data_IF_157492284261
#
_entry.id   IF_157492284261
#
_cell.length_a   1.000
_cell.length_b   1.000
_cell.length_c   1.000
_cell.angle_alpha   90.00
_cell.angle_beta   90.00
_cell.angle_gamma   90.00
#
_symmetry.space_group_name_H-M   'P 1'
#
loop_
_entity.id
_entity.type
_entity.pdbx_description
1 polymer ?
#
# COMPACT_ATOMS: atom_id res chain seq x y z
N UNK A 1 -16.79 -2.54 11.21
CA UNK A 1 -16.11 -4.10 10.98
C UNK A 1 -15.07 -4.63 11.59
N UNK A 2 -14.70 -5.59 12.02
CA UNK A 2 -13.49 -6.06 12.66
C UNK A 2 -12.89 -7.42 12.03
N UNK A 3 -11.51 -7.14 11.62
CA UNK A 3 -10.49 -8.08 11.08
C UNK A 3 -9.96 -9.22 12.14
N UNK A 4 -10.55 -10.24 12.22
CA UNK A 4 -9.73 -11.52 13.27
C UNK A 4 -9.53 -12.67 12.45
N UNK A 5 -8.32 -13.13 13.74
CA UNK A 5 -8.04 -14.71 12.86
C UNK A 5 -9.33 -15.99 12.82
N UNK A 6 -10.62 -15.15 13.05
CA UNK A 6 -11.55 -16.37 12.42
C UNK A 6 -12.80 -15.75 11.82
N UNK A 7 -12.38 -15.26 10.80
CA UNK A 7 -13.51 -14.39 10.46
C UNK A 7 -13.16 -12.54 9.89
N UNK A 8 -13.87 -12.53 9.41
CA UNK A 8 -14.45 -10.51 8.73
C UNK A 8 -15.62 -10.48 9.94
N UNK A 9 -15.66 -10.27 10.84
CA UNK A 9 -17.21 -9.41 11.60
C UNK A 9 -17.51 -8.22 11.49
N UNK A 10 -18.75 -8.28 11.21
CA UNK A 10 -19.88 -6.83 11.24
C UNK A 10 -20.28 -6.74 12.49
N UNK A 11 -20.16 -5.76 13.29
CA UNK A 11 -21.13 -5.38 14.48
C UNK A 11 -22.42 -4.31 13.95
N UNK A 12 -23.10 -4.24 14.31
CA UNK A 12 -24.48 -4.29 14.12
C UNK A 12 -25.15 -3.03 14.98
N UNK A 13 -24.29 -2.82 16.24
CA UNK A 13 -24.61 -2.46 17.18
C UNK A 13 -25.04 -3.16 18.53
N UNK A 14 -25.72 -4.45 17.92
CA UNK A 14 -26.71 -5.05 19.17
C UNK A 14 -25.59 -6.69 18.87
N UNK A 15 -25.24 -6.93 17.72
CA UNK A 15 -24.90 -8.61 17.37
C UNK A 15 -23.74 -8.55 16.86
N UNK A 16 -23.16 -9.99 16.56
CA UNK A 16 -21.98 -9.66 15.52
C UNK A 16 -22.48 -10.38 14.23
N UNK A 17 -22.41 -10.35 12.99
CA UNK A 17 -22.28 -10.97 12.21
C UNK A 17 -20.84 -11.82 11.35
N UNK A 18 -20.42 -12.76 11.15
CA UNK A 18 -19.28 -13.17 10.85
C UNK A 18 -19.09 -13.78 9.38
N UNK A 19 -18.11 -13.15 8.68
CA UNK A 19 -18.00 -14.41 7.35
C UNK A 19 -17.03 -15.29 7.37
N UNK A 20 -17.19 -15.92 7.12
CA UNK A 20 -16.08 -16.86 6.69
C UNK A 20 -16.35 -17.59 4.86
N UNK A 21 -14.83 -18.01 4.61
CA UNK A 21 -14.80 -18.88 3.49
C UNK A 21 -15.76 -19.89 3.54
N UNK A 22 -16.31 -19.85 2.13
CA UNK A 22 -17.19 -21.01 1.82
C UNK A 22 -16.84 -21.50 0.80
N UNK A 23 -16.67 -23.09 1.19
CA UNK A 23 -15.71 -24.04 0.10
C UNK A 23 -16.67 -24.23 -0.89
N UNK A 24 -15.70 -24.40 -2.22
CA UNK A 24 -16.29 -23.98 -3.59
C UNK A 24 -16.52 -22.47 -4.28
N UNK A 25 -17.01 -21.50 -3.03
CA UNK A 25 -17.79 -20.17 -3.49
C UNK A 25 -16.43 -19.30 -3.63
N UNK A 26 -16.42 -18.89 -4.93
CA UNK A 26 -15.22 -17.93 -5.68
C UNK A 26 -15.85 -16.42 -5.11
N UNK A 27 -16.78 -16.49 -4.73
CA UNK A 27 -16.76 -14.85 -4.22
C UNK A 27 -17.28 -14.68 -2.73
N UNK A 28 -17.01 -15.79 -1.71
CA UNK A 28 -16.83 -15.38 -0.55
C UNK A 28 -15.26 -15.07 -0.02
N UNK A 29 -15.34 -14.89 1.25
CA UNK A 29 -14.06 -14.52 1.80
C UNK A 29 -13.12 -15.96 1.64
N UNK A 30 -11.87 -15.24 1.39
CA UNK A 30 -10.78 -15.45 0.61
C UNK A 30 -10.07 -16.95 1.89
N UNK A 31 -9.89 -16.33 2.82
CA UNK A 31 -9.10 -17.01 4.04
C UNK A 31 -10.06 -16.35 5.65
N UNK A 32 -9.68 -16.88 6.97
CA UNK A 32 -10.03 -16.84 8.02
C UNK A 32 -9.56 -16.05 8.48
N UNK A 33 -7.91 -16.03 8.36
CA UNK A 33 -7.11 -15.15 9.08
C UNK A 33 -7.18 -13.47 8.37
N UNK A 34 -7.50 -12.71 9.01
CA UNK A 34 -7.15 -11.13 8.39
C UNK A 34 -6.82 -10.32 9.08
N UNK A 35 -5.93 -9.47 7.62
CA UNK A 35 -4.54 -9.09 8.36
C UNK A 35 -4.85 -7.29 8.45
N UNK A 36 -5.91 -6.86 7.70
CA UNK A 36 -6.07 -5.72 6.78
C UNK A 36 -6.67 -5.31 6.54
N UNK A 37 -7.90 -4.27 6.55
CA UNK A 37 -9.49 -3.82 6.11
C UNK A 37 -9.33 -2.54 5.78
N UNK A 38 -9.70 -1.85 4.70
CA UNK A 38 -9.37 -0.72 3.93
C UNK A 38 -10.95 -0.46 3.38
N UNK A 39 -11.18 0.84 3.59
CA UNK A 39 -12.66 1.27 2.30
C UNK A 39 -11.84 1.88 1.68
N UNK A 40 -13.06 2.12 0.30
CA UNK A 40 -12.43 2.88 -0.99
C UNK A 40 -13.73 3.98 -0.80
N UNK A 41 -13.51 4.48 -1.21
CA UNK A 41 -14.59 5.62 -1.58
C UNK A 41 -15.79 5.70 -2.43
N UNK A 42 -15.85 4.25 -3.17
CA UNK A 42 -17.09 3.62 -4.11
C UNK A 42 -17.65 3.13 -2.66
N UNK A 43 -17.27 2.33 -1.69
CA UNK A 43 -18.19 1.86 -0.86
C UNK A 43 -17.88 0.46 -1.04
N UNK A 44 -16.43 0.17 -0.97
CA UNK A 44 -15.68 -0.86 -1.01
C UNK A 44 -15.43 -1.67 -0.05
N UNK A 45 -15.35 -2.35 0.51
CA UNK A 45 -14.07 -2.72 1.59
C UNK A 45 -13.51 -4.23 0.82
N UNK A 46 -12.26 -3.51 0.75
CA UNK A 46 -10.87 -4.61 0.42
C UNK A 46 -10.25 -5.37 2.04
N UNK A 47 -10.30 -6.61 1.48
CA UNK A 47 -9.51 -7.67 3.01
C UNK A 47 -8.49 -7.86 2.56
N UNK A 48 -7.21 -7.76 3.30
CA UNK A 48 -6.22 -8.69 2.86
C UNK A 48 -6.32 -9.69 3.92
N UNK A 49 -6.33 -11.18 3.29
CA UNK A 49 -5.86 -11.79 4.32
C UNK A 49 -4.86 -13.06 3.78
N UNK A 50 -4.32 -14.15 4.68
CA UNK A 50 -3.60 -14.97 4.37
C UNK A 50 -4.20 -16.29 3.57
N UNK A 51 -3.41 -16.99 2.75
CA UNK A 51 -1.93 -16.51 2.26
C UNK A 51 -2.00 -15.78 0.90
N UNK A 52 -1.90 -14.39 1.63
CA UNK A 52 -1.62 -13.21 0.74
C UNK A 52 -2.92 -13.46 -0.80
N UNK A 53 -3.99 -13.28 -0.30
CA UNK A 53 -4.95 -13.35 -0.79
C UNK A 53 -6.02 -11.95 -0.49
N UNK A 54 -6.98 -11.07 -1.40
CA UNK A 54 -7.53 -9.97 -1.45
C UNK A 54 -8.50 -10.78 -1.91
N UNK A 55 -9.69 -9.96 -0.61
CA UNK A 55 -11.10 -10.08 -1.23
C UNK A 55 -11.85 -8.82 -0.90
N UNK A 56 -12.96 -8.66 -1.51
CA UNK A 56 -13.36 -7.09 -1.94
C UNK A 56 -14.87 -7.65 -1.37
N UNK A 57 -15.59 -6.47 -0.79
CA UNK A 57 -17.15 -6.67 0.07
C UNK A 57 -17.86 -5.61 -0.56
N UNK A 58 -18.84 -5.31 -1.08
CA UNK A 58 -19.69 -4.34 -1.28
C UNK A 58 -20.48 -3.90 -0.50
N UNK A 59 -20.25 -3.04 0.15
CA UNK A 59 -21.04 -2.39 1.55
C UNK A 59 -22.55 -2.06 1.14
N UNK A 60 -22.72 -1.43 0.10
CA UNK A 60 -23.82 -0.86 -0.45
C UNK A 60 -24.91 -2.18 -0.50
N UNK A 61 -24.77 -3.13 -1.93
CA UNK A 61 -24.99 -4.70 -1.92
C UNK A 61 -25.19 -6.03 -1.02
N UNK A 62 -24.29 -5.47 0.14
CA UNK A 62 -24.18 -5.96 1.17
C UNK A 62 -23.68 -7.58 0.69
N UNK A 63 -22.65 -7.90 -0.29
CA UNK A 63 -22.39 -8.96 -1.00
C UNK A 63 -20.79 -9.03 -1.57
N UNK A 64 -19.78 -10.21 -1.57
CA UNK A 64 -18.70 -10.47 -2.23
C UNK A 64 -18.72 -10.16 -3.29
N UNK A 65 -17.81 -9.25 -4.11
CA UNK A 65 -17.47 -8.85 -5.34
C UNK A 65 -16.42 -10.06 -6.26
N UNK A 66 -16.97 -10.33 -7.12
CA UNK A 66 -16.56 -10.91 -7.93
C UNK A 66 -15.48 -10.13 -8.92
N UNK A 67 -14.62 -9.99 -9.04
CA UNK A 67 -13.97 -9.18 -9.80
C UNK A 67 -12.82 -9.91 -10.54
N UNK A 68 -13.04 -11.11 -11.35
CA UNK A 68 -12.50 -11.68 -11.76
C UNK A 68 -11.82 -10.97 -13.36
N UNK A 69 -12.58 -10.03 -13.80
CA UNK A 69 -12.68 -9.08 -14.96
C UNK A 69 -11.29 -8.06 -14.38
N UNK A 70 -10.56 -8.00 -13.15
CA UNK A 70 -9.73 -7.49 -13.37
C UNK A 70 -8.35 -7.93 -13.11
N UNK A 71 -8.86 -9.32 -13.29
CA UNK A 71 -7.14 -10.56 -13.33
C UNK A 71 -7.57 -11.16 -12.20
N UNK A 72 -6.81 -12.40 -11.82
CA UNK A 72 -6.55 -12.84 -10.52
C UNK A 72 -6.19 -11.97 -9.44
N UNK A 73 -6.62 -11.37 -8.61
CA UNK A 73 -6.76 -10.75 -7.71
C UNK A 73 -6.66 -10.93 -6.52
N UNK A 74 -6.84 -12.66 -6.20
CA UNK A 74 -7.12 -13.25 -4.84
C UNK A 74 -5.19 -13.55 -5.05
N UNK A 75 -4.74 -13.95 -5.90
CA UNK A 75 -3.19 -14.09 -5.38
C UNK A 75 -2.11 -13.42 -5.60
N UNK A 76 -1.49 -13.25 -4.35
CA UNK A 76 -0.10 -12.66 -4.51
C UNK A 76 -0.22 -11.23 -4.15
N UNK A 77 -0.91 -10.62 -3.35
CA UNK A 77 -0.74 -9.65 -2.85
C UNK A 77 -1.65 -9.51 -1.58
N UNK A 78 -1.09 -8.43 -0.50
CA UNK A 78 -1.29 -8.91 0.81
C UNK A 78 -1.24 -7.48 1.78
N UNK A 79 -0.79 -6.28 0.68
CA UNK A 79 -1.12 -5.08 1.62
C UNK A 79 -1.91 -4.17 0.19
N UNK A 80 -2.49 -3.04 1.09
CA UNK A 80 -3.92 -2.33 0.37
C UNK A 80 -3.41 -0.56 0.49
N UNK A 81 -3.54 -0.13 -0.51
CA UNK A 81 -3.62 1.67 0.05
C UNK A 81 -4.53 2.02 -1.24
N UNK A 82 -5.41 3.14 -0.47
CA UNK A 82 -6.36 3.17 -1.34
C UNK A 82 -5.77 4.70 -1.24
N UNK A 83 -5.78 5.98 -2.43
CA UNK A 83 -5.28 7.14 -2.98
C UNK A 83 -6.98 7.67 -2.70
N UNK A 84 -6.58 9.13 -2.57
CA UNK A 84 -7.52 10.29 -2.40
C UNK A 84 -8.75 9.68 -3.60
N UNK A 85 -8.22 9.51 -4.92
CA UNK A 85 -8.66 9.95 -6.33
C UNK A 85 -9.57 8.53 -6.25
N UNK A 86 -9.57 7.53 -5.09
CA UNK A 86 -10.21 6.52 -4.76
C UNK A 86 -9.55 4.76 -5.73
N UNK A 87 -8.08 5.64 -6.11
CA UNK A 87 -7.52 4.17 -6.82
C UNK A 87 -7.02 3.22 -5.66
N UNK A 88 -7.31 2.21 -5.85
CA UNK A 88 -6.88 1.39 -4.73
C UNK A 88 -5.08 0.28 -5.38
N UNK A 89 -4.82 0.69 -4.66
CA UNK A 89 -3.44 -0.03 -4.72
C UNK A 89 -3.17 -1.66 -4.01
N UNK A 90 -2.92 -2.49 -4.73
CA UNK A 90 -2.74 -3.48 -4.22
C UNK A 90 -0.71 -3.97 -4.38
N UNK A 91 -0.26 -4.74 -3.62
CA UNK A 91 1.12 -4.90 -3.78
C UNK A 91 1.26 -6.43 -2.88
N UNK A 92 2.52 -6.65 -2.72
CA UNK A 92 3.62 -7.92 -2.06
C UNK A 92 4.80 -8.33 -2.42
N UNK A 93 5.88 -8.12 -1.96
CA UNK A 93 7.14 -8.18 -1.99
C UNK A 93 7.16 -9.71 -2.88
N UNK A 94 7.86 -8.66 -4.03
CA UNK A 94 8.18 -9.82 -4.94
C UNK A 94 7.12 -10.07 -5.70
N UNK A 95 6.14 -9.32 -5.84
CA UNK A 95 4.87 -9.55 -7.30
C UNK A 95 5.08 -8.34 -7.59
N UNK A 96 5.48 -7.39 -7.36
CA UNK A 96 5.36 -6.02 -8.08
C UNK A 96 3.98 -5.31 -7.23
N UNK A 97 3.27 -4.11 -8.31
CA UNK A 97 2.28 -3.28 -7.07
C UNK A 97 0.76 -3.52 -8.97
N UNK A 98 -0.22 -3.43 -8.75
CA UNK A 98 -1.52 -3.47 -9.46
C UNK A 98 -2.47 -2.17 -8.73
N UNK A 99 -2.63 -1.29 -9.74
CA UNK A 99 -3.59 -0.21 -9.40
C UNK A 99 -4.65 -0.58 -9.98
N UNK A 100 -5.88 -0.61 -9.26
CA UNK A 100 -7.58 -0.83 -9.36
C UNK A 100 -8.30 0.42 -9.71
N UNK A 101 -8.89 0.63 -10.81
CA UNK A 101 -9.53 2.09 -10.72
C UNK A 101 -11.30 1.70 -10.95
N UNK A 102 -12.16 1.98 -10.54
CA UNK A 102 -13.67 2.06 -10.53
C UNK A 102 -13.89 2.94 -12.06
N UNK A 103 -14.68 2.56 -12.86
CA UNK A 103 -15.09 2.81 -13.79
C UNK A 103 -16.61 3.73 -13.70
N UNK A 104 -16.80 4.46 -14.11
CA UNK A 104 -18.67 5.36 -13.66
C UNK A 104 -19.74 4.04 -13.76
N UNK A 105 -18.85 3.19 -15.10
CA UNK A 105 -20.33 1.71 -15.52
C UNK A 105 -20.52 1.09 -14.65
N UNK A 106 -19.57 0.92 -13.56
CA UNK A 106 -19.32 -0.18 -12.28
C UNK A 106 -18.27 -0.81 -12.87
N UNK A 107 -17.97 -1.07 -13.33
CA UNK A 107 -16.40 -2.18 -13.82
C UNK A 107 -15.28 -1.27 -13.09
N UNK A 108 -14.12 -2.58 -13.00
CA UNK A 108 -12.95 -2.36 -12.50
C UNK A 108 -11.97 -2.82 -13.55
N UNK A 109 -10.97 -2.34 -13.68
CA UNK A 109 -10.04 -2.02 -14.24
C UNK A 109 -8.71 -1.89 -13.88
N UNK A 110 -8.00 -2.92 -14.23
CA UNK A 110 -6.15 -2.73 -13.53
C UNK A 110 -5.05 -3.00 -14.22
N UNK A 111 -4.37 -1.67 -13.46
CA UNK A 111 -2.67 -1.73 -14.68
C UNK A 111 -2.02 -2.50 -13.52
N UNK A 112 -1.28 -3.29 -14.25
CA UNK A 112 0.05 -3.86 -13.35
C UNK A 112 0.95 -2.73 -13.35
N UNK A 113 1.50 -2.88 -12.38
CA UNK A 113 3.54 -2.60 -12.38
C UNK A 113 4.51 -3.51 -11.91
N UNK A 114 5.25 -4.00 -12.75
CA UNK A 114 6.49 -4.75 -12.55
C UNK A 114 7.56 -4.92 -13.38
N UNK A 115 8.80 -5.73 -13.11
CA UNK A 115 10.12 -5.56 -14.15
C UNK A 115 10.03 -6.14 -15.27
N UNK A 116 8.70 -6.87 -15.56
CA UNK A 116 8.71 -7.64 -16.99
C UNK A 116 8.08 -6.83 -17.51
N UNK A 117 7.12 -5.40 -17.09
CA UNK A 117 6.67 -4.80 -18.24
C UNK A 117 7.43 -3.49 -17.94
N UNK A 118 8.59 -3.27 -17.74
CA UNK A 118 9.45 -2.26 -17.86
C UNK A 118 9.06 -0.90 -16.72
N UNK A 119 8.29 -0.90 -16.15
CA UNK A 119 7.37 0.21 -15.39
C UNK A 119 7.79 0.30 -14.32
N UNK A 120 8.51 -0.93 -13.34
CA UNK A 120 9.07 -0.93 -12.31
C UNK A 120 10.55 -1.49 -12.23
N UNK A 121 11.65 -0.74 -11.31
CA UNK A 121 13.48 -1.12 -11.21
C UNK A 121 13.07 -2.52 -10.41
N UNK A 122 12.19 -2.94 -9.54
CA UNK A 122 12.36 -4.23 -8.91
C UNK A 122 10.73 -4.60 -8.42
N UNK A 123 10.14 -6.05 -8.31
CA UNK A 123 9.02 -6.58 -7.98
C UNK A 123 8.82 -6.40 -6.27
N UNK A 124 10.08 -6.01 -5.49
CA UNK A 124 9.86 -6.61 -3.83
C UNK A 124 9.56 -4.88 -3.61
N UNK A 125 8.07 -4.54 -3.73
CA UNK A 125 7.58 -3.52 -3.41
C UNK A 125 7.27 -3.47 -1.24
N UNK A 126 8.01 -2.16 -1.15
CA UNK A 126 8.25 -1.90 0.47
C UNK A 126 6.80 -1.18 0.71
N UNK A 127 6.24 0.38 0.09
CA UNK A 127 5.26 0.87 0.22
C UNK A 127 4.30 1.30 -1.14
N UNK A 128 3.38 1.58 -0.67
CA UNK A 128 2.71 2.54 -1.80
C UNK A 128 2.02 3.68 -0.83
N UNK A 129 2.94 5.22 -0.95
CA UNK A 129 1.62 6.12 -0.71
C UNK A 129 1.58 7.60 -1.59
N UNK A 130 0.83 8.25 -1.63
CA UNK A 130 0.22 9.39 -2.17
C UNK A 130 0.94 10.79 -1.52
N UNK A 131 1.11 11.83 -1.75
CA UNK A 131 1.63 12.84 -2.20
C UNK A 131 0.09 13.71 -1.84
N UNK A 132 0.59 15.24 -1.47
CA UNK A 132 -0.54 16.39 -1.11
C UNK A 132 -0.67 16.21 -2.61
N UNK A 133 -0.17 16.40 -3.55
CA UNK A 133 -0.83 16.44 -5.20
C UNK A 133 -0.89 15.36 -5.87
N UNK A 134 -1.48 14.10 -5.18
CA UNK A 134 -2.19 12.99 -5.86
C UNK A 134 -1.20 12.43 -6.53
N UNK A 135 -0.07 12.53 -5.91
CA UNK A 135 1.08 11.97 -6.75
C UNK A 135 1.11 9.90 -6.41
N UNK A 136 1.31 8.95 -6.90
CA UNK A 136 1.48 7.72 -6.02
C UNK A 136 2.91 7.07 -5.82
N UNK A 137 3.57 7.36 -5.10
CA UNK A 137 5.25 6.68 -5.13
C UNK A 137 4.62 5.32 -4.44
N UNK A 138 6.00 4.66 -5.59
CA UNK A 138 6.06 3.01 -4.99
C UNK A 138 7.48 3.22 -4.71
N UNK A 139 7.66 2.76 -3.48
CA UNK A 139 9.04 2.60 -2.92
C UNK A 139 9.36 0.67 -2.85
N UNK A 140 10.46 0.31 -3.61
CA UNK A 140 10.76 -0.94 -3.96
C UNK A 140 12.29 -1.36 -2.93
N UNK A 141 12.54 -2.55 -3.21
CA UNK A 141 13.74 -2.93 -2.44
C UNK A 141 15.04 -2.75 -3.42
N UNK A 142 14.74 -1.60 -4.88
CA UNK A 142 15.94 -1.60 -5.72
C UNK A 142 15.25 -0.27 -6.51
N UNK A 143 15.03 0.72 -5.34
CA UNK A 143 14.42 2.12 -6.58
C UNK A 143 13.20 2.42 -6.26
N UNK A 144 12.58 3.80 -7.05
CA UNK A 144 11.71 4.17 -6.77
C UNK A 144 10.80 4.45 -7.96
N UNK A 145 9.19 4.61 -7.89
CA UNK A 145 8.58 5.20 -8.73
C UNK A 145 7.32 6.09 -8.42
N UNK A 146 7.20 7.10 -8.96
CA UNK A 146 6.36 8.09 -8.97
C UNK A 146 4.93 7.82 -10.26
N UNK A 147 4.18 7.75 -10.19
CA UNK A 147 3.10 7.91 -11.46
C UNK A 147 1.78 8.77 -10.70
N UNK A 148 1.67 9.51 -11.97
CA UNK A 148 0.93 10.99 -11.40
C UNK A 148 -0.05 11.01 -13.33
N UNK A 149 -1.24 11.11 -12.80
CA UNK A 149 -2.12 11.30 -14.48
C UNK A 149 -2.08 9.66 -15.27
N UNK A 150 -1.87 8.86 -14.46
CA UNK A 150 -1.90 7.27 -15.06
C UNK A 150 -0.49 7.26 -16.21
N UNK A 151 0.23 8.44 -15.55
CA UNK A 151 1.84 7.98 -16.64
C UNK A 151 2.81 7.61 -15.10
N UNK A 152 3.71 6.65 -15.20
CA UNK A 152 4.75 6.59 -14.31
C UNK A 152 6.25 6.78 -14.77
N UNK A 153 7.18 7.09 -13.57
CA UNK A 153 8.35 7.63 -13.89
C UNK A 153 8.90 7.04 -13.02
N UNK A 154 10.27 6.26 -13.59
CA UNK A 154 11.21 5.14 -12.53
C UNK A 154 11.92 6.96 -12.08
N UNK A 155 12.38 6.93 -10.61
CA UNK A 155 13.00 8.17 -10.16
C UNK A 155 14.05 7.83 -9.80
N UNK A 156 14.28 6.64 -9.06
CA UNK A 156 15.50 5.90 -8.68
C UNK A 156 15.63 4.39 -9.32
N UNK A 157 16.66 3.38 -9.58
CA UNK A 157 17.12 2.45 -9.80
C UNK A 157 18.21 1.64 -8.79
N UNK A 158 18.51 2.35 -7.91
CA UNK A 158 19.16 1.89 -6.91
C UNK A 158 19.00 1.49 -5.38
N UNK A 159 18.61 2.28 -5.03
CA UNK A 159 18.55 3.25 -3.46
C UNK A 159 17.29 1.99 -2.93
N UNK A 160 17.74 1.50 -2.03
CA UNK A 160 16.66 0.62 -0.95
C UNK A 160 15.78 1.29 -0.15
N UNK A 161 14.96 1.88 -0.98
CA UNK A 161 13.79 2.37 0.10
C UNK A 161 12.68 1.70 0.83
N UNK A 162 12.63 1.83 2.33
CA UNK A 162 12.15 1.00 3.10
C UNK A 162 10.75 1.70 3.49
N UNK A 163 10.97 2.99 3.84
CA UNK A 163 9.61 3.80 4.53
C UNK A 163 8.99 5.12 3.69
N UNK A 164 7.81 5.73 3.21
CA UNK A 164 7.45 7.01 3.26
C UNK A 164 6.75 7.93 4.01
N UNK A 165 7.05 9.36 4.29
CA UNK A 165 6.43 9.84 5.09
C UNK A 165 5.83 11.08 4.67
N UNK A 166 4.56 11.70 3.56
CA UNK A 166 4.10 12.62 3.50
C UNK A 166 3.88 13.48 4.91
N UNK A 167 5.02 14.74 4.35
CA UNK A 167 5.20 16.18 5.52
C UNK A 167 4.69 17.38 4.87
N UNK A 168 3.36 18.06 4.74
CA UNK A 168 2.98 19.01 3.90
C UNK A 168 2.57 19.21 3.20
N UNK A 169 3.52 19.71 2.24
CA UNK A 169 3.51 19.19 0.75
C UNK A 169 4.45 18.27 0.12
N UNK A 170 5.25 18.26 1.45
CA UNK A 170 6.57 17.46 0.18
C UNK A 170 6.69 15.87 1.30
N UNK A 171 7.41 15.13 0.27
CA UNK A 171 7.04 13.91 0.30
C UNK A 171 8.89 13.37 1.12
N UNK A 172 8.73 12.58 2.26
CA UNK A 172 10.13 12.50 2.73
C UNK A 172 9.85 10.67 2.79
N UNK A 173 11.58 10.38 2.29
CA UNK A 173 11.97 8.56 2.06
C UNK A 173 13.10 8.59 2.69
N UNK A 174 12.73 7.11 3.67
CA UNK A 174 13.88 6.64 4.61
C UNK A 174 14.50 5.69 3.61
N UNK A 175 15.42 5.55 3.52
CA UNK A 175 16.02 3.77 2.91
C UNK A 175 16.51 3.19 4.41
N UNK A 176 16.34 1.84 3.29
CA UNK A 176 17.27 0.64 4.58
C UNK A 176 18.65 0.97 5.11
N UNK A 177 19.16 1.66 4.80
CA UNK A 177 20.52 2.50 5.27
C UNK A 177 21.04 3.36 6.39
N UNK A 178 19.19 4.26 6.35
CA UNK A 178 19.13 5.22 7.23
C UNK A 178 19.21 6.50 6.53
N UNK A 179 18.95 6.60 5.67
CA UNK A 179 18.88 7.51 4.46
C UNK A 179 18.11 8.18 4.29
N UNK A 180 17.63 9.84 4.49
CA UNK A 180 16.50 10.54 4.66
C UNK A 180 16.27 11.22 3.20
N UNK A 181 15.80 10.97 2.44
CA UNK A 181 15.08 12.00 1.23
C UNK A 181 14.41 12.42 1.14
N UNK A 182 14.15 14.08 0.71
CA UNK A 182 12.86 14.70 0.60
C UNK A 182 12.42 14.89 -0.85
N UNK A 183 11.44 14.94 -1.07
CA UNK A 183 10.54 15.21 -2.64
C UNK A 183 10.20 16.45 -2.52
N UNK A 184 10.81 17.64 -2.91
CA UNK A 184 9.51 19.11 -2.88
C UNK A 184 8.36 18.71 -3.71
N UNK A 185 7.69 19.25 -3.52
CA UNK A 185 6.88 19.56 -4.40
C UNK A 185 7.19 20.56 -4.87
N UNK A 186 7.54 22.05 -4.43
CA UNK A 186 7.63 23.21 -4.86
C UNK A 186 8.16 23.25 -5.96
N UNK A 187 9.61 22.65 -6.22
CA UNK A 187 10.62 22.55 -6.93
C UNK A 187 10.86 21.03 -8.01
N UNK A 188 9.66 20.23 -8.06
CA UNK A 188 9.79 18.62 -8.20
C UNK A 188 11.20 17.79 -8.24
N UNK A 189 11.68 17.81 -7.10
CA UNK A 189 13.40 17.94 -6.63
C UNK A 189 13.23 16.98 -5.58
N UNK A 190 14.40 15.35 -6.09
CA UNK A 190 14.79 14.69 -4.36
C UNK A 190 15.90 15.10 -4.11
N UNK A 191 16.24 15.68 -2.97
CA UNK A 191 17.61 15.26 -2.71
C UNK A 191 17.62 14.55 -1.40
N UNK A 192 18.60 14.19 -1.14
CA UNK A 192 19.05 13.77 0.54
C UNK A 192 19.42 14.89 1.22
N UNK A 193 18.66 14.45 2.62
CA UNK A 193 18.04 15.80 3.40
C UNK A 193 18.85 15.56 4.81
N UNK A 194 19.06 13.79 4.97
CA UNK A 194 19.63 13.01 6.20
C UNK A 194 19.91 12.48 6.50
N UNK A 195 20.96 11.79 7.49
CA UNK A 195 21.39 10.67 7.66
C UNK A 195 20.98 9.93 8.85
N UNK A 196 20.49 9.07 9.30
CA UNK A 196 20.43 8.52 10.75
C UNK A 196 21.79 7.73 10.96
N UNK A 197 22.44 7.10 10.51
CA UNK A 197 23.24 6.39 9.84
C UNK A 197 24.66 7.10 10.33
N UNK A 198 24.76 8.30 10.41
CA UNK A 198 25.66 9.43 10.61
C UNK A 198 25.67 9.86 12.11
N UNK A 199 24.08 8.99 13.22
CA UNK A 199 24.07 9.54 14.53
C UNK A 199 23.99 8.30 15.36
N UNK A 200 23.34 7.14 14.32
CA UNK A 200 23.85 5.69 15.12
C UNK A 200 24.73 4.98 14.56
N UNK A 201 25.09 4.99 13.68
CA UNK A 201 25.91 3.90 12.99
C UNK A 201 25.14 2.94 12.45
N UNK A 202 25.51 1.91 11.92
CA UNK A 202 24.98 0.93 10.98
C UNK A 202 23.53 0.36 12.02
N UNK A 203 22.59 1.03 11.18
CA UNK A 203 21.20 0.54 11.59
C UNK A 203 19.98 0.51 10.72
N UNK A 204 19.20 -0.59 11.01
CA UNK A 204 18.30 -0.72 9.96
C UNK A 204 16.42 -0.27 10.58
N UNK A 205 16.06 0.46 9.78
CA UNK A 205 15.05 1.12 9.97
C UNK A 205 13.39 -0.18 10.18
N UNK A 206 12.95 0.09 11.04
CA UNK A 206 11.87 -1.22 11.38
C UNK A 206 10.28 -0.84 11.15
N UNK A 207 10.28 0.58 11.36
CA UNK A 207 9.25 1.43 11.64
C UNK A 207 9.11 2.67 11.42
N UNK A 208 7.45 3.62 11.27
CA UNK A 208 7.37 4.66 11.40
C UNK A 208 6.39 5.17 11.27
N UNK A 209 6.22 6.55 12.08
CA UNK A 209 5.12 7.16 12.11
C UNK A 209 5.30 8.70 12.80
N UNK A 210 4.19 9.51 12.58
CA UNK A 210 3.98 10.70 12.63
C UNK A 210 3.51 11.07 13.75
N UNK A 211 4.01 12.24 14.47
CA UNK A 211 4.04 12.08 15.89
C UNK A 211 3.79 13.48 16.20
N UNK A 212 2.56 14.62 16.19
CA UNK A 212 2.64 15.70 16.11
C UNK A 212 3.26 16.07 14.69
N UNK A 213 4.47 17.08 14.72
CA UNK A 213 5.40 17.59 13.71
C UNK A 213 6.51 16.91 13.36
N UNK A 214 6.90 15.45 14.07
CA UNK A 214 7.86 14.82 14.42
C UNK A 214 7.65 13.04 13.41
N UNK A 215 8.75 13.28 12.51
CA UNK A 215 8.43 11.66 11.99
C UNK A 215 9.56 10.77 13.32
N UNK A 216 8.85 10.07 13.45
CA UNK A 216 9.18 8.99 14.47
C UNK A 216 9.87 7.63 14.06
N UNK A 217 11.29 7.57 14.49
CA UNK A 217 11.70 6.35 12.83
C UNK A 217 12.03 5.50 14.13
N UNK A 218 11.47 3.86 14.16
CA UNK A 218 11.61 3.10 14.87
C UNK A 218 13.09 2.04 14.12
N UNK A 219 14.44 1.49 14.76
CA UNK A 219 15.55 1.09 13.91
C UNK A 219 15.69 -0.58 15.06
N UNK A 220 16.70 -0.83 14.24
CA UNK A 220 17.28 -1.81 15.60
C UNK A 220 18.11 -1.78 16.69
N UNK A 221 18.48 -0.51 16.32
CA UNK A 221 19.56 0.14 17.87
C UNK A 221 18.73 1.00 17.96
N UNK A 222 17.52 1.60 18.28
CA UNK A 222 16.67 2.72 18.91
C UNK A 222 15.84 3.67 18.17
N UNK A 223 15.33 4.28 18.47
CA UNK A 223 14.30 5.24 18.12
C UNK A 223 14.50 6.93 18.00
N UNK A 224 14.25 7.30 16.69
CA UNK A 224 15.36 8.43 16.41
C UNK A 224 14.06 9.07 15.56
N UNK A 225 14.15 10.88 15.69
CA UNK A 225 13.37 11.71 15.27
C UNK A 225 13.63 12.93 14.41
N UNK A 226 12.78 13.05 13.44
CA UNK A 226 13.30 13.60 12.22
C UNK A 226 12.33 15.01 12.17
#
# INVERSE_FOLDING_TARGET
>A
WLATLNGLSRYDGNSFLTFRPQAGDKVSLSDNRIFDLTEDKDGFLWISTTPELISCYDLQRARFVDYTGCGDLRQNYSAIFVANNGDVWLWHSGNGCRRIVHQDNGEMTSTVFKTERGNMPDNRVRFVSEDADGRIWIGTQSGLVSVSNGQYRIEDRLVRFAFSQPYKNDMYFLTEEGDVYCYQATTQKMKKCASIASIAGKTSPTGNFLLKDQWVILTTTGVYTY
#
